data_IF_357827819323
#
_entry.id   IF_357827819323
#
_cell.length_a   1.000
_cell.length_b   1.000
_cell.length_c   1.000
_cell.angle_alpha   90.00
_cell.angle_beta   90.00
_cell.angle_gamma   90.00
#
_symmetry.space_group_name_H-M   'P 1'
#
loop_
_entity.id
_entity.type
_entity.pdbx_description
1 polymer ?
#
# COMPACT_ATOMS: atom_id res chain seq x y z
N UNK A 1 33.44 -2.67 -18.01
CA UNK A 1 33.68 -1.03 -18.32
C UNK A 1 31.86 -0.68 -18.25
N UNK A 2 31.22 -1.18 -18.23
CA UNK A 2 29.59 -0.95 -17.98
C UNK A 2 28.90 -0.96 -16.42
N UNK A 3 29.93 -1.49 -15.36
CA UNK A 3 29.89 -1.51 -13.90
C UNK A 3 29.27 -0.12 -13.33
N UNK A 4 29.32 0.65 -13.75
CA UNK A 4 29.11 2.22 -13.45
C UNK A 4 27.92 2.53 -14.36
N UNK A 5 27.10 2.07 -15.22
CA UNK A 5 25.89 2.47 -15.89
C UNK A 5 24.62 2.63 -14.55
N UNK A 6 24.17 1.33 -14.23
CA UNK A 6 23.39 1.09 -12.78
C UNK A 6 23.18 2.28 -12.03
N UNK A 7 23.33 2.58 -11.02
CA UNK A 7 23.32 3.23 -10.10
C UNK A 7 23.55 4.46 -10.21
N UNK A 8 24.68 4.63 -10.94
CA UNK A 8 25.63 6.30 -11.31
C UNK A 8 24.47 6.80 -12.99
N UNK A 9 24.25 5.70 -13.91
CA UNK A 9 23.10 6.25 -14.73
C UNK A 9 21.65 6.67 -14.44
N UNK A 10 21.27 5.92 -13.59
CA UNK A 10 19.82 6.16 -13.19
C UNK A 10 20.02 7.77 -12.14
N UNK A 11 20.80 7.62 -11.64
CA UNK A 11 20.83 9.45 -11.31
C UNK A 11 21.78 10.33 -12.15
N UNK A 12 21.84 10.19 -13.34
CA UNK A 12 22.53 11.24 -14.59
C UNK A 12 20.16 11.44 -14.98
N UNK A 13 19.71 10.40 -15.11
CA UNK A 13 18.70 10.65 -15.99
C UNK A 13 17.55 10.96 -14.55
N UNK A 14 17.95 10.96 -13.43
CA UNK A 14 16.44 11.51 -12.24
C UNK A 14 17.01 13.07 -12.22
N UNK A 15 18.45 13.36 -12.63
CA UNK A 15 18.50 15.11 -12.59
C UNK A 15 18.38 15.67 -13.93
N UNK A 16 18.66 15.11 -14.37
CA UNK A 16 17.57 15.45 -16.25
C UNK A 16 16.45 15.78 -16.23
N UNK A 17 15.55 14.41 -15.13
CA UNK A 17 13.96 14.54 -15.30
C UNK A 17 13.80 15.83 -14.34
N UNK A 18 14.54 15.78 -12.87
CA UNK A 18 14.45 16.97 -12.17
C UNK A 18 14.41 18.53 -12.80
N UNK A 19 15.28 18.98 -13.66
CA UNK A 19 15.53 19.97 -14.74
C UNK A 19 14.52 20.14 -15.48
N UNK A 20 14.22 19.31 -16.58
CA UNK A 20 12.76 19.39 -17.26
C UNK A 20 11.96 19.73 -16.52
N UNK A 21 11.29 19.07 -15.42
CA UNK A 21 9.82 19.07 -14.99
C UNK A 21 10.25 20.26 -13.59
N UNK A 22 10.80 20.63 -13.26
CA UNK A 22 11.28 21.10 -11.79
C UNK A 22 11.16 20.70 -10.54
N UNK A 23 11.76 20.62 -9.46
CA UNK A 23 11.35 20.43 -8.22
C UNK A 23 9.63 20.69 -7.27
N UNK A 24 9.06 21.43 -7.89
CA UNK A 24 7.93 22.14 -7.72
C UNK A 24 6.67 21.28 -7.86
N UNK A 25 6.92 21.06 -9.35
CA UNK A 25 5.76 20.06 -10.18
C UNK A 25 6.08 18.75 -9.88
N UNK A 26 7.04 18.20 -9.41
CA UNK A 26 7.59 16.74 -9.33
C UNK A 26 7.11 16.62 -7.84
N UNK A 27 6.88 18.00 -6.83
CA UNK A 27 6.58 17.34 -5.33
C UNK A 27 5.13 17.56 -5.45
N UNK A 28 4.02 18.50 -6.58
CA UNK A 28 3.22 18.75 -6.22
C UNK A 28 2.08 17.35 -6.58
N UNK A 29 3.10 16.74 -7.58
CA UNK A 29 2.20 15.14 -8.31
C UNK A 29 2.71 13.95 -7.51
N UNK A 30 3.97 13.99 -6.50
CA UNK A 30 3.68 12.86 -5.38
C UNK A 30 2.93 13.10 -4.18
N UNK A 31 2.88 14.50 -3.97
CA UNK A 31 1.96 15.08 -3.04
C UNK A 31 0.14 14.15 -3.47
N UNK A 32 0.01 14.34 -4.54
CA UNK A 32 -0.83 14.05 -5.10
C UNK A 32 -1.34 12.37 -4.84
N UNK A 33 -0.21 11.77 -5.59
CA UNK A 33 0.38 10.51 -5.64
C UNK A 33 -0.20 10.03 -4.18
N UNK A 34 0.66 10.35 -3.53
CA UNK A 34 0.68 9.24 -2.15
C UNK A 34 -0.28 9.58 -1.32
N UNK A 35 -1.37 10.54 -1.26
CA UNK A 35 -2.40 10.68 -0.89
C UNK A 35 -3.35 9.62 -1.13
N UNK A 36 -3.60 9.32 -2.99
CA UNK A 36 -4.25 8.44 -3.48
C UNK A 36 -3.96 6.73 -3.21
N UNK A 37 -2.57 6.51 -2.77
CA UNK A 37 -1.82 5.35 -2.07
C UNK A 37 -1.86 5.33 -1.52
N UNK A 38 -2.08 6.22 -0.30
CA UNK A 38 -2.68 6.21 1.37
C UNK A 38 -4.40 6.00 1.41
N UNK A 39 -5.01 6.44 0.75
CA UNK A 39 -6.49 6.04 0.72
C UNK A 39 -6.48 4.69 0.07
N UNK A 40 -6.39 4.33 -1.05
CA UNK A 40 -6.23 2.90 -1.28
C UNK A 40 -5.71 1.56 -0.14
N UNK A 41 -4.64 1.91 0.09
CA UNK A 41 -4.12 1.35 1.54
C UNK A 41 -4.73 1.16 2.32
N UNK A 42 -5.67 2.10 3.02
CA UNK A 42 -6.25 2.39 3.86
C UNK A 42 -7.66 1.41 3.51
N UNK A 43 -8.52 1.84 2.09
CA UNK A 43 -9.28 1.52 2.52
C UNK A 43 -9.64 -0.39 1.97
N UNK A 44 -8.52 -0.78 1.36
CA UNK A 44 -8.04 -2.13 1.51
C UNK A 44 -7.81 -2.71 2.88
N UNK A 45 -7.24 -2.39 3.35
CA UNK A 45 -7.38 -1.87 5.33
C UNK A 45 -8.64 -2.52 6.07
N UNK A 46 -9.29 -1.76 5.89
CA UNK A 46 -10.52 -1.39 6.55
C UNK A 46 -11.32 -2.41 5.61
N UNK A 47 -11.24 -3.14 4.68
CA UNK A 47 -12.23 -4.35 3.87
C UNK A 47 -11.74 -5.36 4.65
N UNK A 48 -10.41 -5.27 4.96
CA UNK A 48 -9.50 -6.66 5.38
C UNK A 48 -10.17 -7.02 6.94
N UNK A 49 -10.25 -5.79 7.29
CA UNK A 49 -10.53 -6.05 8.90
C UNK A 49 -12.22 -5.78 9.29
N UNK A 50 -12.63 -5.42 8.52
CA UNK A 50 -14.16 -5.71 8.47
C UNK A 50 -14.94 -7.04 8.19
N UNK A 51 -13.76 -7.91 7.39
CA UNK A 51 -14.40 -8.79 6.38
C UNK A 51 -13.67 -9.96 7.60
N UNK A 52 -12.96 -9.62 8.84
CA UNK A 52 -12.52 -10.52 9.49
C UNK A 52 -13.15 -10.40 10.84
N UNK A 53 -14.31 -9.35 11.10
CA UNK A 53 -14.83 -9.12 12.46
C UNK A 53 -16.01 -9.29 11.83
N UNK A 54 -16.46 -9.79 10.69
CA UNK A 54 -17.97 -10.30 10.38
C UNK A 54 -17.72 -12.17 10.52
N UNK A 55 -16.62 -12.67 9.95
CA UNK A 55 -16.13 -13.89 10.40
C UNK A 55 -15.87 -14.20 11.80
N UNK A 56 -15.45 -13.68 12.78
CA UNK A 56 -15.89 -13.89 14.19
C UNK A 56 -17.29 -13.95 14.35
N UNK A 57 -17.94 -12.59 14.00
CA UNK A 57 -19.13 -12.58 14.79
C UNK A 57 -20.10 -13.51 14.17
N UNK A 58 -19.28 -14.05 13.16
CA UNK A 58 -20.41 -15.38 12.80
C UNK A 58 -19.98 -16.61 13.52
N UNK A 59 -18.57 -16.87 14.02
CA UNK A 59 -18.01 -18.01 14.94
C UNK A 59 -19.08 -17.77 15.89
N UNK A 60 -19.21 -16.93 16.66
CA UNK A 60 -20.11 -16.62 17.60
C UNK A 60 -21.70 -17.11 18.17
N UNK A 61 -21.93 -17.77 17.08
CA UNK A 61 -23.10 -18.54 16.90
C UNK A 61 -23.05 -19.61 16.62
N UNK A 62 -22.24 -20.22 17.48
CA UNK A 62 -22.05 -21.95 17.49
C UNK A 62 -22.41 -22.15 19.23
N UNK A 63 -23.62 -22.54 19.73
CA UNK A 63 -23.88 -22.56 21.00
C UNK A 63 -23.00 -24.16 21.17
N UNK A 64 -22.18 -23.78 22.76
CA UNK A 64 -21.10 -25.23 23.32
C UNK A 64 -22.37 -26.24 23.53
N UNK A 65 -23.50 -26.22 22.93
CA UNK A 65 -23.90 -27.09 23.46
C UNK A 65 -24.30 -28.57 23.17
N UNK A 66 -23.34 -29.20 22.03
CA UNK A 66 -22.87 -30.36 21.35
C UNK A 66 -21.74 -31.24 21.05
N UNK A 67 -20.83 -30.61 22.44
CA UNK A 67 -19.46 -31.38 22.67
C UNK A 67 -19.33 -32.56 23.62
N UNK A 68 -20.65 -32.60 24.78
CA UNK A 68 -20.47 -33.31 25.98
C UNK A 68 -21.64 -34.56 26.19
N UNK A 69 -21.89 -35.23 25.39
CA UNK A 69 -22.57 -36.63 25.44
C UNK A 69 -21.75 -37.72 24.26
N UNK A 70 -20.72 -38.04 25.12
CA UNK A 70 -19.94 -39.19 24.39
C UNK A 70 -19.87 -40.04 25.69
#
# INVERSE_FOLDING_TARGET
MLNNIGLPGLLLIAVVVLVLFGRGKISSLMGEVGKGITAFKKGVKEETEEAQKSLDSARDVTPETERDKA
#
